data_IF_703995533657
#
_entry.id   IF_703995533657
#
_cell.length_a   1.000
_cell.length_b   1.000
_cell.length_c   1.000
_cell.angle_alpha   90.00
_cell.angle_beta   90.00
_cell.angle_gamma   90.00
#
_symmetry.space_group_name_H-M   'P 1'
#
loop_
_entity.id
_entity.type
_entity.pdbx_description
1 polymer ?
#
# COMPACT_ATOMS: atom_id res chain seq x y z
N UNK A 1 -54.52 -4.10 -50.80
CA UNK A 1 -54.59 -5.68 -51.83
C UNK A 1 -53.06 -5.90 -51.81
N UNK A 2 -52.97 -7.14 -51.72
CA UNK A 2 -51.90 -8.64 -52.01
C UNK A 2 -50.45 -7.84 -52.65
N UNK A 3 -49.84 -8.22 -52.39
CA UNK A 3 -49.18 -9.93 -51.77
C UNK A 3 -47.78 -9.46 -51.06
N UNK A 4 -47.13 -9.84 -49.85
CA UNK A 4 -46.66 -10.78 -49.61
C UNK A 4 -45.57 -11.24 -50.02
N UNK A 5 -44.09 -11.50 -49.83
CA UNK A 5 -43.13 -12.42 -48.98
C UNK A 5 -43.19 -13.47 -49.89
N UNK A 6 -41.54 -13.73 -50.14
CA UNK A 6 -40.77 -14.72 -49.81
C UNK A 6 -39.14 -14.81 -50.47
N UNK A 7 -38.26 -14.92 -49.93
CA UNK A 7 -37.44 -15.78 -49.14
C UNK A 7 -36.93 -17.18 -50.40
N UNK A 8 -35.92 -17.03 -50.76
CA UNK A 8 -34.80 -18.33 -50.28
C UNK A 8 -33.74 -18.02 -49.73
N UNK A 9 -33.56 -18.88 -48.64
CA UNK A 9 -32.29 -19.55 -47.79
C UNK A 9 -32.06 -20.72 -48.33
N UNK A 10 -30.96 -20.96 -48.22
CA UNK A 10 -30.10 -22.32 -48.61
C UNK A 10 -29.06 -22.51 -47.73
N UNK A 11 -29.49 -23.34 -46.67
CA UNK A 11 -28.32 -23.96 -45.56
C UNK A 11 -28.35 -25.57 -46.01
N UNK A 12 -27.96 -26.63 -46.92
CA UNK A 12 -27.79 -28.00 -47.00
C UNK A 12 -26.49 -27.94 -47.61
N UNK A 13 -25.99 -29.20 -46.97
CA UNK A 13 -25.66 -30.07 -45.59
C UNK A 13 -24.45 -30.40 -45.05
N UNK A 14 -24.21 -30.40 -43.58
CA UNK A 14 -23.58 -32.51 -42.85
C UNK A 14 -22.44 -32.64 -43.85
N UNK A 15 -21.67 -33.27 -42.86
CA UNK A 15 -20.38 -34.09 -43.39
C UNK A 15 -20.35 -35.61 -44.36
N UNK A 16 -19.18 -35.50 -44.71
CA UNK A 16 -18.87 -36.48 -44.83
C UNK A 16 -16.74 -36.59 -44.85
N UNK A 17 -16.30 -37.23 -43.31
CA UNK A 17 -14.72 -37.61 -44.05
C UNK A 17 -14.75 -38.90 -44.38
N UNK A 18 -13.73 -39.13 -45.24
CA UNK A 18 -12.83 -40.21 -45.43
C UNK A 18 -11.68 -40.48 -45.64
N UNK A 19 -10.76 -40.50 -45.27
CA UNK A 19 -9.22 -40.63 -45.68
C UNK A 19 -8.65 -40.57 -46.71
N UNK A 20 -7.47 -40.17 -46.87
CA UNK A 20 -6.37 -40.79 -48.07
C UNK A 20 -5.04 -40.71 -47.18
N UNK A 21 -4.89 -41.56 -46.54
CA UNK A 21 -3.46 -42.07 -46.39
C UNK A 21 -2.58 -42.38 -47.37
N UNK A 22 -1.15 -40.89 -47.32
CA UNK A 22 -0.14 -41.42 -47.88
C UNK A 22 1.05 -41.29 -47.10
N UNK A 23 2.41 -42.58 -46.57
CA UNK A 23 3.02 -42.60 -46.07
C UNK A 23 4.42 -42.32 -46.65
N UNK A 24 4.99 -41.19 -46.32
CA UNK A 24 6.61 -41.28 -46.61
C UNK A 24 7.43 -40.36 -45.22
N UNK A 25 8.65 -41.56 -45.49
CA UNK A 25 9.79 -40.91 -44.52
C UNK A 25 10.17 -39.50 -43.72
N UNK A 26 10.21 -39.49 -42.67
CA UNK A 26 11.17 -39.03 -41.59
C UNK A 26 12.05 -38.42 -42.78
N UNK A 27 11.98 -36.69 -42.38
CA UNK A 27 13.50 -35.82 -42.28
C UNK A 27 13.35 -34.96 -41.06
N UNK A 28 13.90 -35.21 -39.99
CA UNK A 28 13.63 -35.02 -38.52
C UNK A 28 15.03 -33.74 -38.52
N UNK A 29 14.97 -32.35 -39.07
CA UNK A 29 15.80 -31.35 -39.31
C UNK A 29 15.85 -31.52 -37.47
N UNK A 30 16.52 -31.63 -36.41
CA UNK A 30 16.28 -31.25 -34.97
C UNK A 30 17.15 -29.90 -34.95
N UNK A 31 17.22 -28.67 -35.49
CA UNK A 31 17.31 -27.62 -34.82
C UNK A 31 17.64 -27.10 -33.66
N UNK A 32 19.00 -28.16 -32.92
CA UNK A 32 19.75 -27.50 -31.90
C UNK A 32 20.04 -26.60 -31.82
N UNK A 33 19.58 -26.01 -31.52
CA UNK A 33 19.60 -24.42 -30.19
C UNK A 33 20.43 -24.62 -29.50
N UNK A 34 21.79 -24.50 -30.16
CA UNK A 34 23.00 -25.21 -29.32
C UNK A 34 22.70 -23.82 -27.56
N UNK A 35 22.35 -24.00 -26.85
CA UNK A 35 22.62 -23.16 -25.85
C UNK A 35 24.00 -23.18 -25.40
N UNK A 36 24.82 -22.37 -26.00
CA UNK A 36 25.82 -22.03 -25.63
C UNK A 36 25.59 -20.77 -24.67
N UNK A 37 25.46 -21.67 -23.34
CA UNK A 37 26.48 -21.62 -22.02
C UNK A 37 27.39 -21.05 -22.42
N UNK A 38 27.79 -19.48 -22.55
CA UNK A 38 28.65 -18.81 -22.95
C UNK A 38 29.12 -18.57 -21.48
N UNK A 39 29.86 -19.53 -20.45
CA UNK A 39 30.54 -19.66 -18.97
C UNK A 39 31.96 -18.49 -19.54
N UNK A 40 31.96 -17.47 -20.16
CA UNK A 40 32.83 -17.06 -20.16
C UNK A 40 33.07 -16.27 -18.99
N UNK A 41 33.81 -17.47 -17.74
CA UNK A 41 34.04 -16.67 -16.29
C UNK A 41 35.89 -16.09 -16.51
N UNK A 42 35.57 -14.96 -17.35
CA UNK A 42 36.51 -13.43 -16.54
C UNK A 42 36.58 -13.25 -15.40
N UNK A 43 37.80 -13.38 -14.94
CA UNK A 43 37.70 -13.05 -13.17
C UNK A 43 37.25 -12.02 -13.17
N UNK A 44 36.32 -11.06 -12.71
CA UNK A 44 36.10 -9.75 -12.32
C UNK A 44 34.82 -9.92 -11.05
N UNK A 45 35.41 -9.60 -10.26
CA UNK A 45 34.39 -9.90 -9.05
C UNK A 45 32.85 -9.56 -8.69
N UNK A 46 32.27 -8.92 -9.52
CA UNK A 46 30.85 -7.73 -9.75
C UNK A 46 29.77 -8.85 -10.50
N UNK A 47 29.45 -10.04 -9.89
CA UNK A 47 28.27 -10.60 -10.22
C UNK A 47 27.30 -9.42 -10.37
N UNK A 48 25.95 -9.15 -11.09
CA UNK A 48 25.20 -8.25 -11.20
C UNK A 48 24.39 -8.62 -9.98
N UNK A 49 24.02 -7.34 -9.36
CA UNK A 49 22.68 -7.51 -8.15
C UNK A 49 21.47 -7.99 -8.67
N UNK A 50 21.12 -8.87 -8.72
CA UNK A 50 19.48 -9.29 -8.91
C UNK A 50 18.78 -8.20 -8.65
N UNK A 51 18.43 -7.28 -8.37
CA UNK A 51 17.27 -6.40 -8.10
C UNK A 51 15.22 -7.35 -8.16
N UNK A 52 14.72 -6.96 -6.98
CA UNK A 52 13.55 -7.49 -6.60
C UNK A 52 12.49 -6.97 -5.80
N UNK A 53 10.94 -6.81 -6.77
CA UNK A 53 10.36 -6.14 -5.65
C UNK A 53 10.41 -6.29 -4.18
N UNK A 54 10.83 -7.34 -3.99
CA UNK A 54 11.17 -8.04 -2.18
C UNK A 54 12.31 -6.96 -1.69
N UNK A 55 12.79 -6.45 -2.42
CA UNK A 55 14.04 -6.11 -1.95
C UNK A 55 13.22 -4.15 -1.00
N UNK A 56 12.57 -3.86 -0.63
CA UNK A 56 11.33 -3.41 -0.07
C UNK A 56 11.01 -3.86 1.00
N UNK A 57 11.33 -5.11 1.46
CA UNK A 57 10.89 -5.75 2.91
C UNK A 57 11.92 -5.40 3.52
N UNK A 58 11.77 -5.08 4.57
CA UNK A 58 12.85 -4.83 5.76
C UNK A 58 12.57 -4.21 7.21
N UNK A 59 13.29 -3.86 8.18
CA UNK A 59 12.82 -2.72 9.14
C UNK A 59 13.63 -1.53 8.60
N UNK A 60 12.60 -0.34 8.92
CA UNK A 60 12.41 1.18 8.32
C UNK A 60 13.06 2.10 9.70
N UNK A 61 13.58 3.26 9.83
CA UNK A 61 13.23 4.02 10.61
C UNK A 61 13.48 5.65 9.82
N UNK A 62 12.55 6.53 10.66
CA UNK A 62 12.89 7.54 10.04
C UNK A 62 11.90 8.81 10.64
N UNK A 63 11.04 9.58 9.89
CA UNK A 63 10.49 10.93 10.29
C UNK A 63 9.10 10.98 9.90
N UNK A 64 7.85 10.91 10.33
CA UNK A 64 6.58 11.24 9.88
C UNK A 64 6.25 12.99 10.55
N UNK A 65 6.29 13.72 9.43
CA UNK A 65 5.54 15.35 9.25
C UNK A 65 4.14 14.98 8.87
N UNK A 66 3.42 15.78 10.18
CA UNK A 66 1.80 15.78 9.73
C UNK A 66 1.73 17.27 9.27
N UNK A 67 0.91 17.78 8.21
CA UNK A 67 0.21 19.09 7.27
C UNK A 67 -0.98 19.11 8.37
N UNK A 68 -1.25 20.55 8.31
CA UNK A 68 -2.79 20.93 8.93
C UNK A 68 -3.34 21.77 7.89
N UNK A 69 -4.79 21.78 7.73
CA UNK A 69 -5.87 22.95 7.45
C UNK A 69 -5.13 23.84 8.31
N UNK A 70 -4.93 25.05 7.67
CA UNK A 70 -4.23 26.21 8.92
C UNK A 70 -6.09 26.84 8.77
N UNK A 71 -6.30 27.42 9.50
CA UNK A 71 -7.35 28.56 10.25
C UNK A 71 -7.07 30.00 10.31
N UNK A 72 -5.68 29.70 10.69
CA UNK A 72 -5.18 31.71 10.60
C UNK A 72 -3.56 32.09 10.68
N UNK A 73 -3.31 32.76 9.92
CA UNK A 73 -1.84 33.27 10.08
C UNK A 73 -0.50 33.00 10.60
N UNK A 74 0.11 32.26 10.94
CA UNK A 74 0.74 31.53 11.40
C UNK A 74 1.30 30.42 11.53
N UNK A 75 2.99 30.46 10.80
CA UNK A 75 3.28 29.03 10.56
C UNK A 75 3.85 27.90 11.23
N UNK A 76 2.81 27.89 12.06
CA UNK A 76 2.86 26.50 13.26
C UNK A 76 3.89 25.54 12.78
N UNK A 77 5.09 25.52 13.15
CA UNK A 77 6.17 24.49 13.04
C UNK A 77 5.25 22.77 12.91
N UNK A 78 5.27 22.07 11.55
CA UNK A 78 5.67 20.89 11.28
C UNK A 78 5.74 20.05 12.78
N UNK A 79 5.01 18.91 13.05
CA UNK A 79 5.62 18.12 14.16
C UNK A 79 6.06 16.89 13.14
N UNK A 80 7.19 16.50 13.50
CA UNK A 80 7.85 16.07 13.13
C UNK A 80 8.93 14.57 13.79
N UNK A 81 7.88 13.90 13.68
CA UNK A 81 7.64 12.74 15.03
C UNK A 81 8.53 11.32 14.54
N UNK A 82 9.67 10.91 14.99
CA UNK A 82 10.77 9.82 14.58
C UNK A 82 9.54 8.28 15.15
N UNK A 83 10.00 7.56 13.57
CA UNK A 83 8.88 6.27 13.54
C UNK A 83 9.81 5.17 13.12
N UNK A 84 9.32 4.61 13.41
CA UNK A 84 9.97 2.76 12.85
C UNK A 84 8.68 1.73 12.35
N UNK A 85 9.11 1.47 11.40
CA UNK A 85 7.89 0.30 10.88
C UNK A 85 8.93 -0.86 9.84
N UNK A 86 8.30 -2.17 9.77
CA UNK A 86 8.45 -3.11 8.96
C UNK A 86 7.86 -3.56 7.90
N UNK A 87 8.52 -3.51 6.66
CA UNK A 87 7.46 -4.38 5.74
C UNK A 87 7.85 -5.18 5.08
N UNK A 88 7.01 -6.37 5.13
CA UNK A 88 6.67 -7.41 5.10
C UNK A 88 5.61 -7.85 4.11
N UNK A 89 5.62 -9.14 3.52
CA UNK A 89 3.98 -10.03 2.91
C UNK A 89 3.47 -8.79 2.36
N UNK A 90 3.68 -7.97 1.95
CA UNK A 90 2.80 -6.33 1.23
C UNK A 90 2.31 -6.02 1.99
N UNK A 91 2.89 -5.99 3.04
CA UNK A 91 2.39 -5.20 4.44
C UNK A 91 3.23 -4.06 5.07
N UNK A 92 3.18 -2.74 5.47
CA UNK A 92 3.48 -1.81 6.40
C UNK A 92 3.03 -1.68 7.05
N UNK A 93 4.17 -2.47 8.65
CA UNK A 93 3.50 -2.54 9.88
C UNK A 93 4.20 -1.46 11.08
N UNK A 94 3.50 -0.74 11.78
CA UNK A 94 3.63 0.32 12.14
C UNK A 94 3.33 -0.31 13.87
N UNK A 95 4.48 -0.29 14.79
CA UNK A 95 4.36 -1.05 16.04
C UNK A 95 3.51 0.47 16.84
N UNK A 96 4.21 1.56 16.79
CA UNK A 96 3.56 2.74 17.24
C UNK A 96 3.70 3.77 16.34
N UNK A 97 2.02 4.08 15.27
CA UNK A 97 1.54 5.06 14.98
C UNK A 97 1.55 6.29 15.69
N UNK A 98 1.81 7.46 14.53
CA UNK A 98 1.20 8.91 15.49
C UNK A 98 0.45 9.34 15.32
N UNK A 99 -0.31 8.74 16.62
CA UNK A 99 -1.87 8.94 16.97
C UNK A 99 -1.77 10.37 17.62
N UNK A 100 -0.72 10.63 18.84
CA UNK A 100 -1.24 11.97 19.15
C UNK A 100 -1.89 13.27 18.77
N UNK A 101 -1.37 13.52 17.53
CA UNK A 101 -1.88 14.44 17.18
C UNK A 101 -3.25 14.51 16.57
N UNK A 102 -3.68 13.71 16.32
CA UNK A 102 -4.99 12.80 15.81
C UNK A 102 -5.80 12.81 17.24
N UNK A 103 -5.65 12.47 18.50
CA UNK A 103 -6.11 12.42 19.68
C UNK A 103 -6.01 14.04 20.08
N UNK A 104 -5.08 14.50 20.00
CA UNK A 104 -5.40 16.21 20.36
C UNK A 104 -6.12 16.56 19.68
N UNK A 105 -6.40 16.73 17.70
CA UNK A 105 -7.56 17.39 17.50
C UNK A 105 -8.89 16.62 17.49
N UNK A 106 -9.48 15.54 18.24
CA UNK A 106 -10.32 14.88 18.31
C UNK A 106 -10.73 15.44 20.37
N UNK A 107 -10.14 15.32 20.83
CA UNK A 107 -10.31 15.75 22.30
C UNK A 107 -10.17 17.12 23.06
N UNK A 108 -9.22 18.18 21.83
CA UNK A 108 -8.81 19.14 22.60
C UNK A 108 -6.97 19.23 23.57
N UNK A 109 -6.84 20.26 23.28
CA UNK A 109 -4.94 19.98 23.90
C UNK A 109 -5.60 19.98 25.52
N UNK A 110 -6.66 20.52 26.06
CA UNK A 110 -6.57 20.32 27.86
C UNK A 110 -6.73 18.88 28.20
N UNK A 111 -7.01 17.78 27.04
CA UNK A 111 -7.70 16.49 27.71
C UNK A 111 -6.33 15.81 26.71
N UNK A 112 -6.25 16.11 25.75
CA UNK A 112 -5.02 15.38 24.84
C UNK A 112 -3.95 14.24 25.88
N UNK A 113 -2.97 15.13 26.89
CA UNK A 113 -2.17 14.35 28.07
C UNK A 113 -2.42 13.00 28.34
N UNK A 114 -3.79 13.37 29.20
CA UNK A 114 -4.30 11.81 29.74
C UNK A 114 -4.79 10.97 28.73
N UNK A 115 -5.36 11.35 27.69
CA UNK A 115 -5.63 10.79 27.06
C UNK A 115 -4.83 9.62 26.09
N UNK A 116 -3.43 10.67 25.63
CA UNK A 116 -2.49 9.77 25.08
C UNK A 116 -1.92 9.00 26.30
N UNK A 117 -1.45 9.48 26.73
CA UNK A 117 -1.11 8.67 28.35
C UNK A 117 -1.73 7.54 28.37
N UNK A 118 -2.77 7.10 28.12
CA UNK A 118 -3.83 6.04 28.24
C UNK A 118 -4.28 5.03 27.41
N UNK A 119 -4.12 5.66 25.56
CA UNK A 119 -3.94 5.41 24.49
C UNK A 119 -2.77 4.07 24.55
N UNK A 120 -1.35 4.96 24.64
CA UNK A 120 -0.45 4.24 24.95
C UNK A 120 0.09 3.91 23.44
N UNK A 121 1.02 3.44 22.75
CA UNK A 121 1.04 2.61 22.01
C UNK A 121 0.50 1.99 20.93
N UNK A 122 -0.11 2.92 20.08
CA UNK A 122 -0.84 2.37 18.93
C UNK A 122 -0.27 2.03 17.48
N UNK A 123 -0.73 0.56 17.58
CA UNK A 123 -0.42 -0.27 16.16
C UNK A 123 -1.18 -0.11 15.02
N UNK A 124 -0.79 0.11 13.56
CA UNK A 124 -1.32 0.21 12.59
C UNK A 124 -0.73 -0.53 11.33
N UNK A 125 -1.38 -1.01 10.75
CA UNK A 125 -1.06 -1.72 9.50
C UNK A 125 -1.50 -1.09 7.98
N UNK A 126 -0.67 -1.10 6.97
CA UNK A 126 -1.21 -0.53 5.62
C UNK A 126 -0.83 -1.58 4.85
N UNK A 127 -1.64 -1.43 3.61
CA UNK A 127 -1.48 -2.96 2.67
C UNK A 127 -0.53 -2.19 1.47
N UNK A 128 0.38 -3.04 0.92
CA UNK A 128 1.06 -2.04 -0.17
C UNK A 128 0.99 -3.52 -1.11
N UNK A 129 1.41 -3.15 -2.61
CA UNK A 129 1.32 -3.64 -3.68
C UNK A 129 3.05 -2.88 -4.53
N UNK A 130 3.60 -3.41 -4.43
CA UNK A 130 4.93 -3.24 -5.04
C UNK A 130 5.11 -3.60 -6.57
N UNK A 131 5.92 -2.61 -6.96
CA UNK A 131 6.03 -2.79 -8.56
C UNK A 131 7.39 -1.62 -9.19
N UNK A 132 7.99 -2.26 -9.89
CA UNK A 132 9.22 -1.20 -10.53
C UNK A 132 8.69 -0.19 -11.12
N UNK A 133 8.98 1.26 -11.02
CA UNK A 133 9.47 1.73 -12.13
C UNK A 133 10.02 1.48 -13.57
N UNK A 134 9.56 2.23 -14.82
CA UNK A 134 10.29 1.79 -16.05
C UNK A 134 11.85 1.72 -15.85
N UNK A 135 12.64 2.96 -15.10
CA UNK A 135 14.22 2.53 -15.16
C UNK A 135 14.50 1.64 -13.87
N UNK A 136 13.71 0.83 -13.90
CA UNK A 136 14.02 -0.04 -12.29
C UNK A 136 15.12 0.41 -11.30
N UNK A 137 14.62 1.79 -11.41
CA UNK A 137 15.41 2.61 -9.95
C UNK A 137 14.57 2.94 -8.61
N UNK A 138 13.60 2.55 -9.26
CA UNK A 138 12.93 2.61 -7.55
C UNK A 138 11.40 1.57 -7.84
N UNK A 139 11.27 1.27 -6.17
CA UNK A 139 9.91 0.24 -6.55
C UNK A 139 9.44 1.01 -5.82
N UNK A 140 7.99 1.42 -6.59
CA UNK A 140 6.79 2.21 -6.24
C UNK A 140 5.47 1.13 -5.88
N UNK A 141 5.17 1.47 -4.67
CA UNK A 141 4.42 0.89 -3.95
C UNK A 141 2.58 1.52 -4.36
N UNK A 142 1.53 0.84 -4.55
CA UNK A 142 0.18 1.38 -4.22
C UNK A 142 -0.36 0.51 -2.91
N UNK A 143 -0.55 1.65 -2.50
CA UNK A 143 -1.34 1.56 -0.54
C UNK A 143 -2.89 1.57 -0.78
N UNK A 144 -3.04 0.57 0.20
CA UNK A 144 -3.81 -0.22 0.74
C UNK A 144 -4.48 0.09 1.95
N UNK A 145 -4.07 1.27 2.86
CA UNK A 145 -4.78 1.78 4.04
C UNK A 145 -6.33 1.35 4.51
N UNK A 146 -6.41 0.94 5.63
CA UNK A 146 -7.78 1.13 6.22
C UNK A 146 -8.24 1.38 7.71
N UNK A 147 -9.52 2.01 7.64
CA UNK A 147 -9.72 2.62 8.51
C UNK A 147 -8.94 2.47 9.94
N UNK A 148 -8.20 3.12 10.67
CA UNK A 148 -7.40 2.92 12.05
C UNK A 148 -8.80 3.07 13.39
N UNK A 149 -8.83 2.02 13.78
CA UNK A 149 -9.48 1.84 14.94
C UNK A 149 -8.78 1.10 16.44
N UNK A 150 -9.15 2.59 16.96
CA UNK A 150 -8.62 1.86 18.58
C UNK A 150 -9.61 2.54 19.69
N UNK A 151 -9.50 1.81 20.82
CA UNK A 151 -9.96 1.74 22.28
C UNK A 151 -9.68 2.06 23.63
N UNK A 152 -9.58 3.40 24.14
CA UNK A 152 -8.70 3.70 25.01
C UNK A 152 -9.83 3.36 26.19
N UNK A 153 -9.64 2.78 27.28
CA UNK A 153 -9.94 2.94 29.03
C UNK A 153 -9.87 3.90 29.43
N UNK A 154 -10.76 4.50 30.23
CA UNK A 154 -10.93 5.59 31.06
C UNK A 154 -11.00 5.01 32.55
N UNK A 155 -10.33 5.20 33.47
CA UNK A 155 -10.68 4.89 34.98
C UNK A 155 -11.72 5.66 35.32
N UNK A 156 -12.70 5.22 36.12
CA UNK A 156 -13.83 5.71 36.50
C UNK A 156 -13.17 6.03 37.88
N UNK A 157 -13.91 7.07 38.23
CA UNK A 157 -13.84 7.74 39.48
C UNK A 157 -14.57 7.48 40.56
N UNK A 158 -15.32 6.71 40.56
CA UNK A 158 -16.23 5.86 41.49
C UNK A 158 -16.15 4.57 41.03
N UNK A 159 -16.55 3.60 42.07
CA UNK A 159 -16.45 2.33 42.29
C UNK A 159 -17.78 1.55 40.73
N UNK A 160 -16.95 1.48 39.59
CA UNK A 160 -17.61 1.10 38.79
C UNK A 160 -16.54 0.45 37.36
N UNK A 161 -17.12 0.45 36.11
CA UNK A 161 -16.95 -0.34 34.83
C UNK A 161 -16.02 1.14 34.58
N UNK A 162 -15.19 0.86 33.71
CA UNK A 162 -14.03 2.15 33.41
C UNK A 162 -15.13 2.60 32.09
N UNK A 163 -14.95 3.82 31.57
CA UNK A 163 -15.52 4.15 30.55
C UNK A 163 -14.98 3.87 29.16
N UNK A 164 -15.49 3.45 28.01
CA UNK A 164 -14.63 3.06 27.13
C UNK A 164 -14.87 4.45 25.74
N UNK A 165 -13.32 4.90 25.64
CA UNK A 165 -13.85 5.51 24.42
C UNK A 165 -12.94 5.14 23.33
N UNK A 166 -13.87 5.07 21.68
CA UNK A 166 -13.78 4.67 20.69
C UNK A 166 -13.44 5.37 19.55
N UNK A 167 -11.87 5.59 18.78
CA UNK A 167 -11.18 6.29 18.08
C UNK A 167 -11.41 5.80 16.79
N UNK A 168 -12.03 5.91 15.56
CA UNK A 168 -11.96 5.90 14.65
C UNK A 168 -11.70 6.18 13.42
N UNK A 169 -10.71 6.57 12.84
CA UNK A 169 -10.11 7.60 11.64
C UNK A 169 -10.06 6.98 10.02
N UNK A 170 -10.68 7.32 9.04
CA UNK A 170 -10.69 7.50 7.83
C UNK A 170 -9.06 7.25 6.97
N UNK A 171 -8.65 6.55 6.96
CA UNK A 171 -7.17 6.70 5.95
C UNK A 171 -7.07 6.40 4.73
N UNK A 172 -6.71 7.18 4.04
CA UNK A 172 -6.86 6.56 2.88
C UNK A 172 -5.18 7.40 2.11
N UNK A 173 -4.75 6.50 0.80
CA UNK A 173 -3.42 7.25 -0.08
C UNK A 173 -3.72 7.24 -1.10
N UNK A 174 -3.73 8.92 -2.03
CA UNK A 174 -3.58 8.63 -3.32
C UNK A 174 -1.96 8.42 -4.16
N UNK A 175 -1.63 9.35 -3.70
CA UNK A 175 0.03 9.02 -4.15
C UNK A 175 0.95 7.44 -3.99
N UNK A 176 1.77 7.24 -4.86
CA UNK A 176 2.25 5.89 -4.80
C UNK A 176 3.27 6.03 -3.35
N UNK A 177 3.58 5.14 -2.72
CA UNK A 177 5.09 4.92 -1.87
C UNK A 177 6.05 5.08 -2.99
N UNK A 178 7.02 5.58 -2.50
CA UNK A 178 8.68 5.11 -3.56
C UNK A 178 9.79 4.96 -2.40
N UNK A 179 10.00 3.68 -2.55
CA UNK A 179 11.32 3.47 -2.57
C UNK A 179 12.33 3.13 -3.13
N UNK A 180 13.76 3.86 -3.42
CA UNK A 180 14.65 4.12 -4.05
C UNK A 180 15.61 3.26 -3.73
N UNK A 181 16.33 3.06 -4.57
CA UNK A 181 17.75 1.65 -4.49
C UNK A 181 18.88 2.59 -4.02
N UNK A 182 19.34 3.51 -4.41
CA UNK A 182 20.41 4.60 -4.47
C UNK A 182 20.69 5.25 -2.95
N UNK A 183 19.38 5.56 -2.10
CA UNK A 183 19.64 6.12 -1.09
C UNK A 183 18.61 5.26 0.32
N UNK A 184 18.44 3.83 -0.37
CA UNK A 184 17.58 3.20 0.67
C UNK A 184 16.41 3.48 1.29
N UNK A 185 16.64 4.85 0.66
CA UNK A 185 14.91 5.68 0.94
C UNK A 185 13.81 5.07 1.04
N UNK A 186 12.25 5.00 1.67
CA UNK A 186 11.54 5.09 1.68
C UNK A 186 10.64 6.33 1.89
N UNK A 187 9.87 6.53 1.01
CA UNK A 187 8.69 8.06 1.52
C UNK A 187 7.37 7.78 0.73
N UNK A 188 6.48 7.91 1.86
CA UNK A 188 4.76 7.78 1.41
C UNK A 188 4.37 8.78 1.85
N UNK A 189 2.73 8.53 1.30
CA UNK A 189 1.96 9.82 2.09
C UNK A 189 0.39 9.22 2.35
N UNK A 190 0.17 9.42 3.95
CA UNK A 190 -1.24 9.05 4.26
C UNK A 190 -2.08 9.97 4.52
N UNK A 191 -3.52 10.11 4.17
CA UNK A 191 -4.24 11.32 3.99
C UNK A 191 -5.27 11.02 5.66
N UNK A 192 -5.55 11.66 6.66
CA UNK A 192 -6.80 11.59 7.47
C UNK A 192 -7.98 12.05 6.71
N UNK A 193 -9.23 11.54 6.34
CA UNK A 193 -10.02 12.22 5.51
C UNK A 193 -11.58 12.53 6.35
N UNK A 194 -11.16 11.75 7.77
CA UNK A 194 -12.79 11.81 8.76
C UNK A 194 -11.76 11.17 9.78
N UNK A 195 -12.22 11.76 11.37
CA UNK A 195 -12.67 11.09 12.05
C UNK A 195 -14.23 10.36 13.01
N UNK A 196 -14.11 9.70 14.00
CA UNK A 196 -15.06 9.60 14.70
C UNK A 196 -14.51 9.49 15.84
N UNK A 197 -15.73 10.23 17.49
CA UNK A 197 -15.33 10.04 18.58
C UNK A 197 -16.72 9.10 18.93
N UNK A 198 -16.47 8.15 19.55
CA UNK A 198 -17.73 7.05 20.35
C UNK A 198 -18.70 6.68 18.74
N UNK A 199 -18.28 6.84 17.82
CA UNK A 199 -18.94 6.52 16.36
C UNK A 199 -19.71 7.67 15.82
N UNK A 200 -19.71 8.86 16.75
CA UNK A 200 -20.09 10.21 16.35
C UNK A 200 -19.01 10.84 15.37
N UNK A 201 -19.61 11.75 14.18
CA UNK A 201 -18.62 12.54 12.99
C UNK A 201 -18.13 13.05 14.25
N UNK A 202 -16.44 13.74 14.00
CA UNK A 202 -16.12 14.67 14.57
C UNK A 202 -15.62 15.91 13.32
N UNK A 203 -16.56 17.19 13.90
CA UNK A 203 -16.13 18.47 13.01
C UNK A 203 -14.80 19.02 13.32
N UNK A 204 -14.62 19.29 11.82
CA UNK A 204 -13.15 20.69 12.52
C UNK A 204 -12.18 19.92 12.26
N UNK A 205 -11.68 18.56 12.11
CA UNK A 205 -10.51 17.76 11.82
C UNK A 205 -9.68 18.73 11.14
N UNK A 206 -8.53 19.11 11.43
CA UNK A 206 -7.19 20.24 11.08
C UNK A 206 -6.35 19.35 10.27
N UNK A 207 -5.97 17.73 11.00
CA UNK A 207 -4.85 17.11 10.42
C UNK A 207 -5.35 16.66 8.76
N UNK A 208 -4.57 16.84 8.05
CA UNK A 208 -4.35 16.63 6.41
C UNK A 208 -3.38 15.46 5.66
N UNK A 209 -3.11 15.42 5.91
CA UNK A 209 -1.39 14.85 5.02
C UNK A 209 -0.42 13.71 6.34
N UNK A 210 -0.39 13.03 6.51
CA UNK A 210 1.04 12.15 7.27
C UNK A 210 2.29 12.21 6.18
N UNK A 211 3.20 12.48 6.06
CA UNK A 211 4.16 12.38 5.01
C UNK A 211 5.35 11.59 5.92
N UNK A 212 5.73 9.88 5.30
CA UNK A 212 6.87 9.36 6.12
C UNK A 212 8.00 9.48 5.05
N UNK A 213 8.82 9.59 5.37
CA UNK A 213 10.23 9.69 5.19
C UNK A 213 11.45 9.09 6.04
N UNK A 214 11.86 7.50 5.57
CA UNK A 214 12.13 6.70 6.71
C UNK A 214 13.46 5.95 5.21
N UNK A 215 14.91 5.77 5.98
CA UNK A 215 15.66 4.91 5.71
C UNK A 215 15.83 3.59 6.00
N UNK A 216 15.87 2.35 5.11
CA UNK A 216 15.83 1.73 5.57
C UNK A 216 17.39 0.56 6.36
N UNK A 217 16.93 0.12 7.41
CA UNK A 217 18.17 -0.36 8.12
C UNK A 217 19.06 -1.15 8.07
#
# INVERSE_FOLDING_TARGET
MKIVNNSKSIRVNHLLRVTNYSKTAIAALTLTFGITTFTACSNDGNTPEVISVKDVEGSYAGKANITFIESSTSPTPIPQIEVETTLKEDTIYFGKFPTDVLITNIVGEEKAPEIIELAGDISYKVGYKPAFNEGYTQILQTLDPKPLKFTIEIPSKEEGQPDVMEIEATISATDKGIFTYQDKTLKFKLIVESAKLNGKPCEGISMEDIVFEMNKK
#
